data_IF_493675931289
#
_entry.id   IF_493675931289
#
_cell.length_a   1.000
_cell.length_b   1.000
_cell.length_c   1.000
_cell.angle_alpha   90.00
_cell.angle_beta   90.00
_cell.angle_gamma   90.00
#
_symmetry.space_group_name_H-M   'P 1'
#
loop_
_entity.id
_entity.type
_entity.pdbx_description
1 polymer ?
#
# COMPACT_ATOMS: atom_id res chain seq x y z
N UNK A 1 33.80 2.23 -23.98
CA UNK A 1 33.21 2.01 -23.14
C UNK A 1 31.86 2.81 -22.28
N UNK A 2 31.14 4.15 -22.72
CA UNK A 2 30.49 4.95 -22.93
C UNK A 2 28.92 4.19 -23.24
N UNK A 3 29.16 3.60 -24.67
CA UNK A 3 28.09 2.62 -25.15
C UNK A 3 27.68 1.73 -24.62
N UNK A 4 27.83 0.82 -24.12
CA UNK A 4 26.91 -0.48 -23.22
C UNK A 4 26.72 0.27 -21.78
N UNK A 5 27.05 1.40 -20.89
CA UNK A 5 26.44 1.82 -19.66
C UNK A 5 24.70 2.68 -20.61
N UNK A 6 25.07 3.42 -21.40
CA UNK A 6 24.39 4.04 -22.22
C UNK A 6 22.75 3.70 -22.56
N UNK A 7 23.18 1.96 -22.96
CA UNK A 7 22.24 0.70 -22.99
C UNK A 7 21.80 -0.32 -22.00
N UNK A 8 22.38 0.18 -20.58
CA UNK A 8 21.98 -0.49 -19.66
C UNK A 8 20.99 0.66 -19.17
N UNK A 9 21.42 1.90 -18.38
CA UNK A 9 20.91 3.27 -18.10
C UNK A 9 19.51 3.12 -18.77
N UNK A 10 19.31 3.49 -20.47
CA UNK A 10 18.16 3.08 -20.96
C UNK A 10 17.21 1.67 -20.99
N UNK A 11 17.84 0.88 -20.68
CA UNK A 11 16.93 -0.30 -20.46
C UNK A 11 16.41 -0.52 -18.66
N UNK A 12 16.61 0.34 -17.94
CA UNK A 12 16.53 0.54 -16.81
C UNK A 12 15.33 1.51 -16.85
N UNK A 13 15.35 2.31 -17.14
CA UNK A 13 14.48 3.73 -16.98
C UNK A 13 13.08 2.63 -18.16
N UNK A 14 13.25 2.57 -19.09
CA UNK A 14 12.13 1.73 -19.52
C UNK A 14 11.30 0.53 -18.59
N UNK A 15 12.05 -0.48 -18.22
CA UNK A 15 11.67 -1.10 -17.29
C UNK A 15 10.87 -0.89 -16.07
N UNK A 16 11.37 0.63 -15.28
CA UNK A 16 10.71 1.40 -14.54
C UNK A 16 9.32 2.08 -14.71
N UNK A 17 9.62 2.20 -16.06
CA UNK A 17 8.20 3.17 -16.77
C UNK A 17 7.23 2.25 -16.90
N UNK A 18 7.17 0.67 -17.33
CA UNK A 18 6.62 -0.26 -17.36
C UNK A 18 6.07 -0.69 -16.36
N UNK A 19 6.95 -0.61 -15.39
CA UNK A 19 5.99 -1.03 -13.93
C UNK A 19 5.44 -0.53 -13.02
N UNK A 20 5.89 1.14 -13.19
CA UNK A 20 4.99 2.17 -12.84
C UNK A 20 3.44 2.35 -13.93
N UNK A 21 3.78 2.29 -15.13
CA UNK A 21 2.20 2.31 -15.71
C UNK A 21 1.63 1.05 -15.24
N UNK A 22 2.20 -0.12 -15.00
CA UNK A 22 1.55 -1.13 -14.91
C UNK A 22 0.37 -0.93 -13.02
N UNK A 23 1.20 -0.41 -12.51
CA UNK A 23 0.84 0.08 -11.13
C UNK A 23 0.18 0.93 -10.76
N UNK A 24 -0.11 2.13 -11.56
CA UNK A 24 -1.38 2.48 -11.65
C UNK A 24 -2.09 2.34 -12.46
N UNK A 25 -2.10 1.77 -13.70
CA UNK A 25 -3.56 1.13 -14.07
C UNK A 25 -4.14 -0.16 -13.07
N UNK A 26 -3.42 -1.11 -12.25
CA UNK A 26 -3.42 -1.56 -11.38
C UNK A 26 -4.55 -0.83 -10.33
N UNK A 27 -3.78 0.01 -9.89
CA UNK A 27 -4.66 0.48 -8.66
C UNK A 27 -5.70 1.62 -8.95
N UNK A 28 -5.58 1.95 -10.17
CA UNK A 28 -7.02 2.75 -10.90
C UNK A 28 -8.13 2.20 -10.78
N UNK A 29 -8.01 0.49 -11.59
CA UNK A 29 -9.17 -0.43 -11.35
C UNK A 29 -9.27 -1.00 -10.50
N UNK A 30 -8.18 -0.66 -9.21
CA UNK A 30 -8.75 -1.71 -8.24
C UNK A 30 -8.98 -0.33 -7.19
N UNK A 31 -8.94 0.65 -6.88
CA UNK A 31 -10.28 1.99 -6.40
C UNK A 31 -11.39 2.32 -7.20
N UNK A 32 -11.36 1.64 -8.62
CA UNK A 32 -12.76 2.01 -9.12
C UNK A 32 -13.93 0.52 -8.78
N UNK A 33 -13.20 -0.33 -8.56
CA UNK A 33 -14.03 -1.84 -7.97
C UNK A 33 -14.17 -1.61 -6.59
N UNK A 34 -13.18 -1.16 -5.59
CA UNK A 34 -13.24 -0.49 -4.20
C UNK A 34 -14.52 0.15 -3.74
N UNK A 35 -14.49 1.27 -4.49
CA UNK A 35 -15.26 2.58 -4.64
C UNK A 35 -17.01 2.19 -4.59
N UNK A 36 -17.20 1.41 -6.05
CA UNK A 36 -17.81 0.87 -6.28
C UNK A 36 -18.70 -0.63 -5.16
N UNK A 37 -17.79 -1.09 -4.52
CA UNK A 37 -17.93 -2.38 -3.67
C UNK A 37 -18.53 -1.77 -2.03
N UNK A 38 -17.28 -0.77 -1.96
CA UNK A 38 -17.83 -0.21 -0.55
C UNK A 38 -18.81 0.98 -0.43
N UNK A 39 -18.89 1.43 -1.80
CA UNK A 39 -20.62 2.52 -1.90
C UNK A 39 -21.90 1.83 -1.75
N UNK A 40 -22.13 1.56 -3.00
CA UNK A 40 -23.85 0.85 -3.28
C UNK A 40 -23.87 -0.26 -2.55
N UNK A 41 -22.71 -1.10 -2.64
CA UNK A 41 -23.18 -2.62 -2.18
C UNK A 41 -22.68 -3.56 -0.58
N UNK A 42 -22.58 -2.31 0.26
CA UNK A 42 -22.12 -2.88 1.65
C UNK A 42 -23.29 -1.95 2.24
N UNK A 43 -24.69 -2.63 2.82
CA UNK A 43 -25.56 -1.83 3.95
C UNK A 43 -24.32 -1.43 5.35
N UNK A 44 -24.93 -0.21 5.02
CA UNK A 44 -24.15 0.53 6.59
C UNK A 44 -24.35 -0.10 7.35
N UNK A 45 -23.91 -0.46 8.26
CA UNK A 45 -23.50 -1.38 9.78
C UNK A 45 -24.64 -0.62 10.49
N UNK A 46 -25.99 -0.81 10.60
CA UNK A 46 -27.50 -0.43 10.94
C UNK A 46 -27.31 -0.50 12.35
N UNK A 47 -26.25 -0.28 13.04
CA UNK A 47 -26.33 0.05 14.16
C UNK A 47 -25.86 1.17 14.87
N UNK A 48 -24.95 2.22 14.17
CA UNK A 48 -24.68 3.23 14.54
C UNK A 48 -25.21 4.64 12.91
N UNK A 49 -25.69 5.30 13.45
CA UNK A 49 -26.30 6.53 12.86
C UNK A 49 -25.88 7.01 11.42
N UNK A 50 -24.47 6.83 11.99
CA UNK A 50 -23.23 8.12 11.45
C UNK A 50 -22.31 7.31 11.01
N UNK A 51 -22.09 6.03 10.98
CA UNK A 51 -20.95 5.44 10.55
C UNK A 51 -20.82 5.28 8.48
N UNK A 52 -19.94 6.01 8.54
CA UNK A 52 -19.58 5.92 6.99
C UNK A 52 -19.21 5.25 5.93
N UNK A 53 -19.08 3.85 6.43
CA UNK A 53 -18.21 3.08 5.83
C UNK A 53 -18.80 1.40 5.69
N UNK A 54 -18.49 1.00 4.94
CA UNK A 54 -18.38 -0.48 4.52
C UNK A 54 -18.33 -1.27 5.97
N UNK A 55 -18.92 -2.45 5.81
CA UNK A 55 -18.57 -3.81 7.32
C UNK A 55 -16.68 -3.65 7.33
N UNK A 56 -15.87 -3.82 8.30
CA UNK A 56 -14.87 -4.48 8.17
C UNK A 56 -14.25 -5.66 7.86
N UNK A 57 -15.29 -6.44 7.17
CA UNK A 57 -15.24 -7.49 6.58
C UNK A 57 -14.98 -7.44 5.11
N UNK A 58 -16.06 -6.32 4.55
CA UNK A 58 -15.66 -6.19 3.53
C UNK A 58 -14.38 -5.79 2.87
N UNK A 59 -13.79 -4.75 3.92
CA UNK A 59 -12.60 -4.30 3.66
C UNK A 59 -11.57 -5.57 4.01
N UNK A 60 -11.74 -6.08 4.69
CA UNK A 60 -10.94 -7.50 4.54
C UNK A 60 -11.09 -8.28 3.32
N UNK A 61 -12.01 -8.83 2.77
CA UNK A 61 -12.43 -9.27 1.52
C UNK A 61 -11.20 -8.28 0.43
N UNK A 62 -11.73 -6.95 -0.01
CA UNK A 62 -10.65 -6.00 -0.66
C UNK A 62 -9.32 -6.85 0.09
N UNK A 63 -8.73 -6.11 0.44
CA UNK A 63 -7.33 -6.67 0.74
C UNK A 63 -7.18 -7.86 0.69
N UNK A 64 -7.72 -9.04 0.87
CA UNK A 64 -7.35 -10.19 0.53
C UNK A 64 -7.59 -10.22 -1.28
N UNK A 65 -8.44 -9.80 -2.17
CA UNK A 65 -8.11 -9.96 -3.80
C UNK A 65 -7.14 -8.53 -3.69
N UNK A 66 -6.83 -7.63 -3.19
CA UNK A 66 -6.32 -7.29 -3.88
C UNK A 66 -4.77 -7.65 -3.78
N UNK A 67 -4.57 -8.60 -2.53
CA UNK A 67 -3.56 -8.99 -2.67
C UNK A 67 -3.12 -10.28 -3.63
N UNK A 68 -4.25 -11.22 -3.77
CA UNK A 68 -3.99 -12.22 -4.79
C UNK A 68 -3.90 -11.31 -6.30
N UNK A 69 -5.10 -10.46 -6.39
CA UNK A 69 -4.59 -9.94 -7.87
C UNK A 69 -3.54 -9.14 -8.00
N UNK A 70 -2.81 -8.20 -7.21
CA UNK A 70 -1.49 -8.13 -7.30
C UNK A 70 -0.33 -8.84 -7.31
N UNK A 71 -0.52 -9.99 -6.54
CA UNK A 71 0.57 -11.58 -6.75
C UNK A 71 0.56 -12.07 -8.18
N UNK A 72 -0.94 -12.36 -8.93
CA UNK A 72 -1.00 -12.63 -10.08
C UNK A 72 -0.42 -11.76 -11.06
N UNK A 73 -0.73 -10.47 -10.73
CA UNK A 73 -0.17 -9.18 -11.86
C UNK A 73 1.09 -8.82 -11.62
N UNK A 74 1.84 -9.14 -10.76
CA UNK A 74 3.22 -9.26 -10.54
C UNK A 74 4.13 -10.41 -10.89
N UNK A 75 3.70 -11.69 -11.17
CA UNK A 75 4.33 -12.93 -11.60
C UNK A 75 5.27 -13.12 -12.72
N UNK A 76 5.40 -11.88 -13.48
CA UNK A 76 6.05 -11.58 -14.65
C UNK A 76 6.98 -10.89 -14.72
N UNK A 77 7.16 -9.82 -13.21
CA UNK A 77 7.39 -8.86 -13.04
C UNK A 77 8.38 -9.39 -11.72
N UNK A 78 9.95 -10.02 -11.58
CA UNK A 78 10.42 -9.61 -11.33
C UNK A 78 10.50 -8.93 -9.65
N UNK A 79 10.66 -7.54 -10.43
CA UNK A 79 11.27 -6.70 -9.04
C UNK A 79 10.00 -6.76 -8.80
N UNK A 80 9.22 -6.54 -8.95
CA UNK A 80 7.47 -5.76 -8.42
C UNK A 80 7.28 -7.05 -7.57
N UNK A 81 7.32 -7.98 -8.22
CA UNK A 81 7.33 -9.45 -7.69
C UNK A 81 7.35 -9.78 -5.87
N UNK A 82 9.16 -9.33 -6.19
CA UNK A 82 10.11 -9.04 -5.10
C UNK A 82 9.42 -7.82 -3.97
N UNK A 83 9.38 -7.10 -4.57
CA UNK A 83 9.02 -5.36 -3.77
C UNK A 83 7.28 -5.93 -3.02
N UNK A 84 6.83 -7.12 -3.35
CA UNK A 84 5.37 -7.28 -2.98
C UNK A 84 5.63 -8.24 -2.03
N UNK A 85 5.69 -9.10 -2.12
CA UNK A 85 6.31 -10.45 -1.18
C UNK A 85 7.16 -9.55 0.19
N UNK A 86 8.10 -8.54 0.01
CA UNK A 86 8.70 -8.13 1.04
C UNK A 86 7.60 -7.13 2.08
N UNK A 87 6.79 -6.29 0.96
CA UNK A 87 5.96 -5.67 1.61
C UNK A 87 4.30 -6.29 2.34
N UNK A 88 4.56 -7.67 1.67
CA UNK A 88 3.50 -8.24 2.10
C UNK A 88 3.84 -9.07 3.43
N UNK A 89 4.82 -9.16 4.05
CA UNK A 89 5.47 -10.09 4.91
C UNK A 89 5.63 -8.73 6.19
N UNK A 90 6.09 -7.21 5.48
CA UNK A 90 5.97 -6.39 6.57
C UNK A 90 5.31 -5.56 6.93
N UNK A 91 3.62 -5.64 6.65
CA UNK A 91 2.59 -5.22 6.76
C UNK A 91 2.06 -6.17 7.66
N UNK A 92 2.49 -7.38 7.91
CA UNK A 92 1.82 -8.26 9.12
C UNK A 92 2.46 -7.94 10.01
N UNK A 93 3.96 -7.45 10.33
CA UNK A 93 4.28 -6.91 11.50
C UNK A 93 3.91 -5.26 11.63
N UNK A 94 3.29 -4.46 10.69
CA UNK A 94 2.88 -2.91 10.75
C UNK A 94 1.79 -3.06 11.76
N UNK A 95 1.31 -4.46 12.13
CA UNK A 95 0.07 -5.22 13.51
C UNK A 95 0.43 -4.63 14.59
N UNK A 96 1.89 -4.81 14.53
CA UNK A 96 2.42 -4.16 16.21
C UNK A 96 2.54 -2.96 17.09
N UNK A 97 3.22 -2.10 15.70
CA UNK A 97 3.39 -0.82 16.43
C UNK A 97 1.86 -0.17 16.50
N UNK A 98 0.90 -0.73 15.63
CA UNK A 98 -0.79 0.50 15.93
C UNK A 98 -0.93 -0.72 16.81
N UNK A 99 -1.03 -1.74 17.63
CA UNK A 99 -1.38 -2.69 18.94
C UNK A 99 -1.05 -1.96 20.08
N UNK A 100 0.08 -1.69 19.73
CA UNK A 100 0.55 -0.55 21.05
C UNK A 100 0.47 0.55 20.84
N UNK A 101 0.25 1.52 20.06
CA UNK A 101 -0.63 2.87 20.00
C UNK A 101 -1.58 2.57 20.52
N UNK A 102 -2.82 1.38 20.02
CA UNK A 102 -4.08 1.21 20.63
C UNK A 102 -4.06 0.90 22.08
N UNK A 103 -3.35 -0.11 22.74
CA UNK A 103 -3.72 -1.20 24.07
C UNK A 103 -2.86 -0.45 24.78
N UNK A 104 -1.70 0.05 24.67
CA UNK A 104 -0.72 0.06 25.39
C UNK A 104 -1.11 1.44 25.93
N UNK A 105 -0.55 2.51 24.83
CA UNK A 105 -0.70 3.78 25.13
C UNK A 105 -1.98 4.70 24.68
N UNK A 106 -2.84 4.13 24.56
CA UNK A 106 -4.08 4.34 24.39
C UNK A 106 -4.24 5.48 23.11
N UNK A 107 -3.65 5.91 22.67
CA UNK A 107 -3.46 7.22 21.58
C UNK A 107 -3.92 7.27 20.35
N UNK A 108 -4.40 5.74 19.77
CA UNK A 108 -5.07 5.23 18.49
C UNK A 108 -6.50 4.28 18.89
N UNK A 109 -7.42 4.73 18.24
CA UNK A 109 -8.58 4.22 19.03
C UNK A 109 -9.42 4.02 17.04
N UNK A 110 -9.70 2.73 17.27
CA UNK A 110 -10.05 1.80 16.34
C UNK A 110 -11.83 1.73 15.86
N UNK A 111 -12.43 2.10 15.36
CA UNK A 111 -13.91 2.12 15.72
C UNK A 111 -14.55 0.86 15.16
N UNK A 112 -15.32 0.16 16.28
CA UNK A 112 -16.06 -1.30 15.32
C UNK A 112 -16.65 -1.23 14.62
N UNK A 113 -16.24 -2.18 13.29
CA UNK A 113 -16.52 -2.28 12.07
C UNK A 113 -16.54 -3.94 11.68
N UNK A 114 -16.99 -4.27 12.61
CA UNK A 114 -17.33 -5.97 12.65
C UNK A 114 -16.47 -6.90 11.80
N UNK A 115 -14.80 -6.54 11.79
CA UNK A 115 -14.03 -7.33 12.08
C UNK A 115 -13.41 -8.31 12.34
N UNK A 116 -12.98 -9.31 12.65
CA UNK A 116 -11.99 -9.79 13.62
C UNK A 116 -10.57 -8.90 14.05
N UNK A 117 -10.62 -8.67 15.53
CA UNK A 117 -9.48 -7.49 15.68
C UNK A 117 -8.25 -9.02 16.54
N UNK A 118 -7.27 -8.57 16.15
CA UNK A 118 -5.74 -9.44 17.00
C UNK A 118 -5.65 -8.20 18.15
N UNK A 119 -5.26 -8.71 19.33
CA UNK A 119 -5.02 -8.49 20.75
C UNK A 119 -6.44 -7.12 20.98
N UNK A 120 -7.69 -7.69 20.65
CA UNK A 120 -9.18 -7.03 20.81
C UNK A 120 -9.41 -5.39 20.33
N UNK A 121 -8.10 -5.31 19.68
CA UNK A 121 -8.39 -3.76 19.58
C UNK A 121 -7.91 -3.49 18.03
N UNK A 122 -6.83 -4.14 17.37
CA UNK A 122 -6.85 -3.64 15.90
C UNK A 122 -7.30 -4.80 14.73
N UNK A 123 -8.13 -4.38 13.80
CA UNK A 123 -8.85 -4.90 12.71
C UNK A 123 -7.93 -5.70 11.96
N UNK A 124 -7.94 -7.15 11.89
CA UNK A 124 -7.00 -8.11 11.29
C UNK A 124 -6.57 -7.52 9.90
N UNK A 125 -7.70 -6.90 8.76
CA UNK A 125 -6.78 -6.35 7.59
C UNK A 125 -6.33 -5.63 7.44
N UNK A 126 -5.61 -5.05 8.42
CA UNK A 126 -4.44 -4.28 8.78
C UNK A 126 -3.66 -4.89 8.84
N UNK A 127 -3.58 -6.30 9.02
CA UNK A 127 -2.25 -6.31 8.57
C UNK A 127 -1.78 -7.17 6.98
N UNK A 128 -2.66 -6.70 6.06
CA UNK A 128 -2.61 -6.57 4.72
C UNK A 128 -2.76 -5.19 4.10
N UNK A 129 -3.24 -4.41 5.21
CA UNK A 129 -3.65 -2.78 4.20
C UNK A 129 -2.24 -2.07 4.15
N UNK A 130 -1.20 -2.42 4.68
CA UNK A 130 -0.44 -1.40 4.97
C UNK A 130 0.65 -1.68 3.13
N UNK A 131 0.51 -3.33 3.04
CA UNK A 131 1.25 -3.70 1.87
C UNK A 131 1.12 -2.38 0.56
N UNK A 132 -0.56 -1.83 0.45
CA UNK A 132 -0.41 -1.08 -0.59
C UNK A 132 0.16 0.18 -0.75
N UNK A 133 0.22 1.26 0.47
CA UNK A 133 1.06 2.26 0.51
C UNK A 133 2.85 1.67 -0.20
N UNK A 134 2.98 0.86 1.06
CA UNK A 134 4.27 0.25 1.01
C UNK A 134 5.28 -0.29 -0.38
N UNK A 135 4.04 -0.51 -1.22
CA UNK A 135 4.70 -0.90 -2.51
C UNK A 135 4.32 0.49 -3.23
N UNK A 136 4.01 1.09 -3.10
CA UNK A 136 3.84 2.48 -4.46
C UNK A 136 5.10 3.10 -3.38
N UNK A 137 5.64 3.14 -2.17
CA UNK A 137 6.86 4.03 -1.52
C UNK A 137 8.14 2.82 -2.47
N UNK A 138 7.72 1.49 -2.01
CA UNK A 138 9.07 0.75 -2.96
C UNK A 138 9.15 0.96 -4.55
N UNK A 139 8.30 0.70 -4.79
CA UNK A 139 7.80 1.42 -6.76
C UNK A 139 8.39 2.75 -6.81
N UNK A 140 8.13 3.62 -5.83
CA UNK A 140 8.78 4.99 -6.67
C UNK A 140 9.96 5.65 -6.34
N UNK A 141 10.49 4.75 -5.56
CA UNK A 141 12.13 5.18 -4.97
C UNK A 141 12.93 3.89 -5.48
N UNK A 142 13.12 3.46 -6.67
CA UNK A 142 14.14 2.62 -7.07
C UNK A 142 15.26 3.16 -6.54
N UNK A 143 16.44 1.70 -6.18
CA UNK A 143 17.24 1.52 -5.63
C UNK A 143 18.63 2.57 -6.16
N UNK A 144 19.24 3.25 -5.34
CA UNK A 144 20.25 3.98 -6.42
C UNK A 144 21.31 3.32 -7.36
N UNK A 145 21.80 3.79 -8.02
CA UNK A 145 22.56 3.39 -9.59
C UNK A 145 23.76 2.48 -8.41
N UNK A 146 24.36 1.09 -9.29
CA UNK A 146 25.51 0.71 -8.97
C UNK A 146 26.14 1.63 -8.70
N UNK A 147 27.63 2.15 -7.57
CA UNK A 147 28.22 3.34 -7.52
C UNK A 147 27.58 4.21 -6.35
N UNK A 148 26.59 4.56 -6.54
CA UNK A 148 25.40 5.72 -5.13
C UNK A 148 24.95 4.97 -4.33
N UNK A 149 25.28 4.62 -2.86
CA UNK A 149 24.31 4.24 -2.10
C UNK A 149 23.61 4.86 -1.18
N UNK A 150 23.32 6.35 -1.43
CA UNK A 150 22.92 7.68 -0.91
C UNK A 150 21.72 7.56 -2.22
N UNK A 151 20.32 7.83 -1.28
CA UNK A 151 19.38 8.56 -2.76
C UNK A 151 19.84 9.92 -1.79
N UNK A 152 19.33 10.96 -3.81
CA UNK A 152 20.03 12.44 -3.54
C UNK A 152 18.75 13.16 -2.14
N UNK A 153 19.34 14.35 -1.73
CA UNK A 153 18.52 14.69 -0.79
C UNK A 153 17.25 15.55 -1.26
N UNK A 154 17.29 15.36 -3.06
CA UNK A 154 16.03 16.11 -3.49
C UNK A 154 15.27 15.21 -3.94
N UNK A 155 15.78 13.72 -3.82
CA UNK A 155 14.75 12.35 -4.13
C UNK A 155 14.35 12.24 -2.79
N UNK A 156 14.46 12.73 -1.75
CA UNK A 156 14.55 11.94 0.16
C UNK A 156 13.22 13.51 0.08
N UNK A 157 13.45 14.74 -0.16
CA UNK A 157 12.60 15.93 0.07
C UNK A 157 11.45 15.40 -0.95
N UNK A 158 11.21 14.73 -2.16
CA UNK A 158 10.31 14.78 -3.37
C UNK A 158 9.61 13.65 -2.41
N UNK A 159 10.37 12.72 -2.16
CA UNK A 159 9.75 11.81 -0.99
C UNK A 159 8.72 12.44 0.08
N UNK A 160 9.22 13.17 0.86
CA UNK A 160 8.51 13.65 2.12
C UNK A 160 7.42 14.50 1.86
N UNK A 161 7.73 15.33 0.85
CA UNK A 161 6.56 16.28 0.43
C UNK A 161 5.61 15.16 -0.18
N UNK A 162 5.52 14.23 -1.01
CA UNK A 162 4.80 13.45 -1.75
C UNK A 162 3.84 12.41 -0.48
N UNK A 163 4.55 11.96 0.67
CA UNK A 163 4.27 11.81 1.31
C UNK A 163 3.48 12.42 2.85
N UNK A 164 3.23 14.14 2.73
CA UNK A 164 2.98 15.01 3.55
C UNK A 164 2.07 15.14 2.28
N UNK A 165 1.35 15.53 1.41
CA UNK A 165 1.00 15.82 0.29
C UNK A 165 -0.38 14.17 0.73
N UNK A 166 0.19 12.97 0.61
CA UNK A 166 -0.81 11.92 0.22
C UNK A 166 -1.72 11.64 2.25
N UNK A 167 -0.85 12.15 3.26
CA UNK A 167 -1.23 11.64 4.38
C UNK A 167 -1.91 13.08 4.67
N UNK A 168 -1.65 14.04 4.70
CA UNK A 168 -2.17 15.24 5.07
C UNK A 168 -3.21 16.03 4.31
N UNK A 169 -3.95 15.49 2.95
CA UNK A 169 -4.69 15.05 2.50
C UNK A 169 -6.18 14.15 2.87
N UNK A 170 -5.20 12.99 3.40
CA UNK A 170 -6.06 12.47 3.73
C UNK A 170 -6.40 12.13 5.37
N UNK A 171 -6.44 13.15 5.78
CA UNK A 171 -6.85 13.18 7.26
C UNK A 171 -8.24 14.50 7.23
N UNK A 172 -8.82 14.53 6.09
CA UNK A 172 -10.00 15.65 5.85
C UNK A 172 -10.97 14.71 5.48
#
# INVERSE_FOLDING_TARGET
>A
VQLPLIMEELGDHVVLAQDAAFLIRFHAWFAAAAAILLGPCFPKVTQLPEAPYSSGSAVCSLVVAWHAAIAAGTSSRPRLHQMWRFVAVLSVFMVLPDWFLADVLGTLVFPEDGAWRIGGTVSVYMAGLWSIPLLWLLACFPAPRAGSCEPSLLELLGAAVAALLVFGASEQ
#
